data_IF_894104991677
#
_entry.id   IF_894104991677
#
_cell.length_a   1.000
_cell.length_b   1.000
_cell.length_c   1.000
_cell.angle_alpha   90.00
_cell.angle_beta   90.00
_cell.angle_gamma   90.00
#
_symmetry.space_group_name_H-M   'P 1'
#
loop_
_entity.id
_entity.type
_entity.pdbx_description
1 polymer ?
#
# COMPACT_ATOMS: atom_id res chain seq x y z
N UNK A 1 -3.88 30.41 -2.76
CA UNK A 1 -4.73 31.36 -3.38
C UNK A 1 -4.07 33.23 -3.41
N UNK A 2 -3.41 33.09 -1.91
CA UNK A 2 -2.02 34.43 -2.53
C UNK A 2 -0.68 34.34 -3.22
N UNK A 3 -0.20 33.32 -3.13
CA UNK A 3 1.08 32.89 -3.89
C UNK A 3 0.90 32.92 -5.38
N UNK A 4 -0.05 32.41 -5.92
CA UNK A 4 -0.94 32.59 -7.06
C UNK A 4 -0.97 34.20 -7.51
N UNK A 5 -1.37 34.76 -7.11
CA UNK A 5 -1.75 36.63 -7.03
C UNK A 5 -0.28 37.17 -7.20
N UNK A 6 0.45 36.26 -6.33
CA UNK A 6 2.31 37.13 -6.20
C UNK A 6 2.89 36.90 -7.28
N UNK A 7 2.93 35.78 -8.06
CA UNK A 7 3.22 35.18 -9.15
C UNK A 7 2.91 36.12 -10.03
N UNK A 8 1.77 36.32 -10.17
CA UNK A 8 1.05 37.55 -11.00
C UNK A 8 1.10 39.12 -11.12
N UNK A 9 1.81 39.89 -10.39
CA UNK A 9 1.89 40.52 -9.42
C UNK A 9 3.44 40.73 -10.12
N UNK A 10 4.66 39.79 -9.99
CA UNK A 10 5.61 39.62 -10.03
C UNK A 10 6.03 39.41 -11.96
N UNK A 11 5.43 38.83 -12.62
CA UNK A 11 5.07 39.09 -13.91
C UNK A 11 4.19 40.60 -14.57
N UNK A 12 3.81 40.95 -13.73
CA UNK A 12 3.07 42.07 -14.08
C UNK A 12 4.19 43.29 -14.13
N UNK A 13 5.08 43.48 -12.90
CA UNK A 13 5.66 44.06 -12.02
C UNK A 13 7.19 44.87 -12.79
N UNK A 14 7.12 44.13 -14.00
CA UNK A 14 8.51 44.54 -14.82
C UNK A 14 9.64 44.27 -14.04
N UNK A 15 9.46 43.16 -13.15
CA UNK A 15 10.87 42.20 -12.75
C UNK A 15 11.07 41.49 -13.67
N UNK A 16 12.44 42.09 -14.28
CA UNK A 16 13.07 40.62 -15.30
C UNK A 16 13.58 39.94 -14.25
N UNK A 17 12.67 38.27 -14.32
CA UNK A 17 13.15 37.01 -14.22
C UNK A 17 14.38 36.87 -13.59
N UNK A 18 15.09 37.20 -12.74
CA UNK A 18 16.34 36.90 -12.00
C UNK A 18 16.08 35.01 -11.86
N UNK A 19 16.89 34.38 -11.88
CA UNK A 19 17.37 32.94 -11.43
C UNK A 19 17.29 32.19 -9.99
N UNK A 20 16.53 33.83 -9.11
CA UNK A 20 16.97 33.78 -7.88
C UNK A 20 15.22 33.82 -7.26
N UNK A 21 14.39 34.37 -8.16
CA UNK A 21 12.53 34.89 -7.94
C UNK A 21 12.39 33.79 -8.74
N UNK A 22 12.85 33.19 -10.01
CA UNK A 22 11.94 32.03 -10.64
C UNK A 22 12.37 30.54 -9.69
N UNK A 23 13.32 30.52 -9.35
CA UNK A 23 13.58 29.23 -8.44
C UNK A 23 12.60 29.15 -6.95
N UNK A 24 12.45 30.47 -6.54
CA UNK A 24 11.75 30.62 -5.20
C UNK A 24 10.23 30.38 -5.59
N UNK A 25 9.52 30.58 -6.45
CA UNK A 25 8.27 31.01 -7.64
C UNK A 25 8.55 29.50 -7.72
N UNK A 26 9.00 28.41 -8.76
CA UNK A 26 9.13 27.33 -8.83
C UNK A 26 9.35 26.60 -7.33
N UNK A 27 9.69 26.74 -6.28
CA UNK A 27 9.69 25.69 -5.14
C UNK A 27 8.55 26.43 -4.53
N UNK A 28 8.09 27.48 -4.34
CA UNK A 28 6.28 27.65 -3.83
C UNK A 28 5.50 27.14 -4.66
N UNK A 29 5.33 26.48 -6.21
CA UNK A 29 4.27 25.60 -6.60
C UNK A 29 4.76 24.25 -6.58
N UNK A 30 6.10 23.84 -6.13
CA UNK A 30 6.48 22.76 -6.06
C UNK A 30 6.03 21.69 -4.57
N UNK A 31 6.18 22.75 -3.78
CA UNK A 31 5.42 23.00 -2.06
C UNK A 31 4.03 22.68 -2.17
N UNK A 32 3.33 23.56 -2.98
CA UNK A 32 1.79 23.33 -2.81
C UNK A 32 1.63 22.22 -4.09
N UNK A 33 2.14 21.59 -3.91
CA UNK A 33 1.64 19.87 -5.07
C UNK A 33 0.75 20.63 -6.63
N UNK A 34 1.53 21.32 -7.08
CA UNK A 34 0.78 21.90 -8.55
C UNK A 34 2.48 21.95 -9.63
N UNK A 35 2.51 20.72 -9.64
CA UNK A 35 3.72 20.67 -10.48
C UNK A 35 3.75 21.13 -12.02
N UNK A 36 2.61 21.17 -12.47
CA UNK A 36 2.40 22.19 -13.82
C UNK A 36 2.38 23.26 -13.41
N UNK A 37 2.45 23.90 -12.34
CA UNK A 37 2.77 25.56 -12.15
C UNK A 37 4.60 25.64 -11.96
N UNK A 38 5.11 24.49 -11.48
CA UNK A 38 6.16 24.67 -11.07
C UNK A 38 7.01 23.93 -12.37
N UNK A 39 6.76 23.52 -13.43
CA UNK A 39 7.19 22.63 -15.02
C UNK A 39 7.33 24.47 -15.59
N UNK A 40 5.93 24.69 -15.45
CA UNK A 40 5.36 26.32 -16.22
C UNK A 40 6.78 27.06 -16.04
N UNK A 41 7.13 27.36 -14.72
CA UNK A 41 8.36 28.39 -14.09
C UNK A 41 9.41 27.47 -14.87
N UNK A 42 9.87 26.54 -14.66
CA UNK A 42 11.17 25.59 -14.73
C UNK A 42 11.56 25.49 -15.84
N UNK A 43 10.40 25.70 -16.98
CA UNK A 43 10.16 25.50 -18.54
C UNK A 43 11.00 26.73 -19.30
N UNK A 44 10.11 27.99 -18.47
CA UNK A 44 10.39 29.38 -19.11
C UNK A 44 12.21 30.09 -18.41
N UNK A 45 12.87 29.45 -17.61
CA UNK A 45 14.02 30.09 -16.90
C UNK A 45 15.67 29.70 -18.27
N UNK A 46 15.97 30.76 -18.44
CA UNK A 46 16.97 30.66 -19.56
C UNK A 46 17.99 30.00 -18.66
N UNK A 47 18.67 30.04 -17.57
CA UNK A 47 19.37 28.96 -16.82
C UNK A 47 19.09 28.78 -15.71
N UNK A 48 19.21 27.57 -15.19
CA UNK A 48 18.93 26.26 -14.38
C UNK A 48 19.91 26.05 -13.78
N UNK A 49 20.12 26.50 -12.51
CA UNK A 49 21.43 25.88 -11.17
C UNK A 49 20.51 24.46 -10.90
N UNK A 50 21.98 23.98 -10.03
CA UNK A 50 21.73 22.84 -9.46
C UNK A 50 20.43 22.73 -8.80
N UNK A 51 20.00 23.69 -8.03
CA UNK A 51 18.73 24.22 -6.23
C UNK A 51 17.81 23.78 -7.50
N UNK A 52 17.60 24.59 -8.69
CA UNK A 52 16.75 24.12 -9.76
C UNK A 52 15.99 22.87 -10.26
N UNK A 53 17.25 22.14 -10.68
CA UNK A 53 17.02 20.78 -11.09
C UNK A 53 16.34 19.45 -9.73
N UNK A 54 17.54 19.96 -8.34
CA UNK A 54 16.76 18.97 -7.60
C UNK A 54 15.73 19.47 -6.89
N UNK A 55 15.36 20.80 -7.35
CA UNK A 55 13.81 20.97 -6.69
C UNK A 55 12.89 20.53 -7.51
N UNK A 56 12.68 20.80 -8.72
CA UNK A 56 11.88 19.90 -9.50
C UNK A 56 11.44 18.26 -9.41
N UNK A 57 13.01 17.48 -9.36
CA UNK A 57 13.26 15.89 -9.16
C UNK A 57 12.75 15.62 -7.71
N UNK A 58 13.22 16.28 -6.93
CA UNK A 58 12.20 16.16 -5.14
C UNK A 58 11.13 15.88 -4.91
N UNK A 59 10.30 17.23 -6.06
CA UNK A 59 8.96 16.83 -5.75
C UNK A 59 7.90 15.86 -6.97
N UNK A 60 8.83 15.85 -8.09
CA UNK A 60 8.19 14.64 -8.57
C UNK A 60 8.32 13.50 -8.35
N UNK A 61 9.56 13.18 -7.50
CA UNK A 61 9.64 11.82 -6.46
C UNK A 61 8.69 12.01 -5.51
N UNK A 62 8.61 12.96 -4.61
CA UNK A 62 7.45 13.04 -3.54
C UNK A 62 5.97 12.84 -3.83
N UNK A 63 6.15 13.33 -4.75
CA UNK A 63 4.54 12.95 -5.56
C UNK A 63 3.98 11.75 -6.13
N UNK A 64 5.02 10.62 -6.30
CA UNK A 64 5.09 9.54 -7.16
C UNK A 64 5.30 9.59 -8.79
N UNK A 65 5.66 10.21 -8.91
CA UNK A 65 6.00 10.65 -10.45
C UNK A 65 7.56 10.34 -10.84
N UNK A 66 7.61 9.25 -10.25
CA UNK A 66 9.03 8.44 -10.68
C UNK A 66 9.66 8.85 -11.81
N UNK A 67 8.60 8.39 -12.72
CA UNK A 67 9.82 8.55 -14.35
C UNK A 67 10.44 9.85 -14.95
N UNK A 68 8.72 10.86 -13.91
CA UNK A 68 9.26 12.29 -14.63
C UNK A 68 10.66 12.56 -13.62
N UNK A 69 10.74 12.22 -12.61
CA UNK A 69 12.09 12.02 -11.84
C UNK A 69 13.18 11.73 -12.46
N UNK A 70 13.06 10.71 -13.00
CA UNK A 70 14.05 10.05 -13.75
C UNK A 70 14.30 11.19 -15.25
N UNK A 71 13.30 11.28 -15.99
CA UNK A 71 13.20 12.37 -17.24
C UNK A 71 14.61 13.64 -16.67
N UNK A 72 13.84 13.86 -15.73
CA UNK A 72 14.89 15.31 -15.64
C UNK A 72 16.37 15.45 -15.04
N UNK A 73 16.50 13.94 -14.54
CA UNK A 73 17.98 13.73 -14.07
C UNK A 73 18.48 13.27 -15.12
N UNK A 74 17.81 12.77 -16.04
CA UNK A 74 18.73 12.51 -17.33
C UNK A 74 19.12 13.91 -18.22
N UNK A 75 17.68 15.02 -18.26
CA UNK A 75 17.96 16.40 -19.19
C UNK A 75 18.99 16.76 -18.17
N UNK A 76 19.51 16.91 -16.84
CA UNK A 76 19.93 17.57 -15.86
C UNK A 76 21.68 17.16 -16.54
N UNK A 77 21.49 16.23 -16.38
CA UNK A 77 23.27 15.30 -16.95
C UNK A 77 23.66 15.97 -18.70
N UNK A 78 22.69 15.55 -19.28
CA UNK A 78 22.72 16.37 -20.57
C UNK A 78 23.37 17.29 -20.83
N UNK A 79 22.63 18.19 -20.00
CA UNK A 79 22.77 19.85 -19.69
C UNK A 79 23.90 20.15 -19.55
N UNK A 80 24.53 18.76 -18.83
CA UNK A 80 26.14 19.18 -17.98
C UNK A 80 26.39 19.75 -16.49
N UNK A 81 25.02 19.52 -16.07
CA UNK A 81 25.12 20.35 -14.69
C UNK A 81 24.83 19.32 -13.55
N UNK A 82 26.30 18.96 -12.84
CA UNK A 82 26.40 17.67 -12.16
C UNK A 82 25.67 17.74 -10.38
N UNK A 83 24.94 16.38 -10.88
CA UNK A 83 24.11 16.08 -9.68
C UNK A 83 24.64 16.77 -8.18
N UNK A 84 23.97 16.85 -7.29
CA UNK A 84 24.36 16.55 -5.43
C UNK A 84 24.00 15.66 -5.03
N UNK A 85 24.32 15.35 -4.04
CA UNK A 85 23.81 14.56 -2.54
C UNK A 85 22.01 14.55 -2.55
N UNK A 86 21.76 15.52 -2.70
CA UNK A 86 20.19 15.59 -2.46
C UNK A 86 19.46 15.17 -3.96
N UNK A 87 20.07 15.83 -4.93
CA UNK A 87 19.38 15.16 -6.47
C UNK A 87 19.47 13.63 -6.54
N UNK A 88 20.61 12.85 -6.32
CA UNK A 88 20.83 11.65 -5.89
C UNK A 88 20.11 10.96 -5.25
N UNK A 89 20.00 11.45 -3.82
CA UNK A 89 19.14 10.99 -2.78
C UNK A 89 17.34 10.77 -3.54
N UNK A 90 16.85 11.92 -4.14
CA UNK A 90 15.83 12.04 -4.67
C UNK A 90 15.41 11.43 -5.62
N UNK A 91 16.83 11.28 -6.82
CA UNK A 91 16.17 9.97 -8.08
C UNK A 91 16.24 8.64 -7.14
N UNK A 92 17.51 7.69 -5.95
CA UNK A 92 16.78 7.11 -5.66
C UNK A 92 15.85 6.68 -5.15
N UNK A 93 14.99 7.52 -4.59
CA UNK A 93 13.61 7.58 -3.92
C UNK A 93 12.91 7.57 -4.86
N UNK A 94 12.78 7.56 -6.17
CA UNK A 94 12.25 7.77 -7.29
C UNK A 94 12.15 6.08 -7.57
N UNK A 95 13.47 5.77 -7.57
CA UNK A 95 13.95 4.24 -8.46
C UNK A 95 13.00 3.63 -7.26
N UNK A 96 12.90 3.43 -5.97
CA UNK A 96 12.36 2.74 -5.06
C UNK A 96 11.20 2.05 -5.26
N UNK A 97 10.31 3.03 -6.49
CA UNK A 97 8.61 2.28 -6.34
C UNK A 97 8.84 1.40 -7.54
N UNK A 98 9.27 1.93 -8.55
CA UNK A 98 8.91 0.51 -9.73
C UNK A 98 10.16 0.78 -10.89
N UNK A 99 11.95 1.58 -11.01
CA UNK A 99 12.90 1.25 -11.64
C UNK A 99 14.09 0.45 -10.95
N UNK A 100 13.87 -0.66 -10.52
CA UNK A 100 15.09 -1.26 -9.82
C UNK A 100 16.71 -1.47 -10.65
N UNK A 101 16.12 -1.37 -12.04
CA UNK A 101 17.36 -1.25 -12.83
C UNK A 101 17.92 -0.05 -13.11
N UNK A 102 17.17 0.97 -12.92
CA UNK A 102 18.18 2.21 -12.96
C UNK A 102 18.62 2.53 -11.70
N UNK A 103 18.01 2.03 -10.43
CA UNK A 103 18.50 2.37 -9.24
C UNK A 103 19.95 1.32 -9.01
N UNK A 104 20.17 0.07 -9.76
CA UNK A 104 21.64 -0.33 -9.85
C UNK A 104 22.29 0.13 -10.60
N UNK A 105 21.82 0.96 -12.15
CA UNK A 105 22.82 1.74 -12.44
C UNK A 105 23.37 2.99 -12.02
N UNK A 106 22.51 3.43 -11.31
CA UNK A 106 23.20 4.19 -10.37
C UNK A 106 24.10 4.19 -9.10
N UNK A 107 23.45 3.13 -8.13
CA UNK A 107 24.24 3.06 -7.36
C UNK A 107 25.78 2.35 -7.84
N UNK A 108 25.92 1.61 -9.21
CA UNK A 108 27.55 1.53 -9.60
C UNK A 108 27.94 2.70 -9.72
N UNK A 109 27.27 4.02 -10.01
CA UNK A 109 28.06 5.35 -10.75
C UNK A 109 28.33 5.55 -9.45
N UNK A 110 27.50 5.47 -7.98
CA UNK A 110 27.68 5.71 -6.84
C UNK A 110 29.06 5.47 -6.25
N UNK A 111 28.98 4.30 -6.51
CA UNK A 111 30.37 3.86 -6.00
C UNK A 111 31.73 3.76 -7.10
N UNK A 112 31.51 4.55 -8.46
CA UNK A 112 32.72 5.24 -8.93
C UNK A 112 32.74 6.90 -8.60
N UNK A 113 32.15 7.33 -8.33
CA UNK A 113 32.32 8.66 -7.58
C UNK A 113 32.43 9.41 -6.76
N UNK A 114 32.49 10.35 -6.13
CA UNK A 114 32.55 11.11 -4.96
C UNK A 114 31.96 10.51 -3.31
N UNK A 115 30.72 10.00 -3.95
CA UNK A 115 29.25 9.87 -2.99
C UNK A 115 29.38 8.19 -2.40
N UNK A 116 30.46 8.01 -2.55
CA UNK A 116 30.45 6.54 -1.91
C UNK A 116 30.25 6.29 -0.39
N UNK A 117 30.90 7.44 0.30
CA UNK A 117 31.43 7.55 1.66
C UNK A 117 29.64 8.74 2.38
N UNK A 118 28.96 8.98 1.43
CA UNK A 118 28.16 9.91 2.26
C UNK A 118 26.40 8.92 2.66
N UNK A 119 26.35 9.63 4.07
CA UNK A 119 25.33 8.85 4.62
C UNK A 119 24.14 8.74 4.45
N UNK A 120 23.64 9.98 3.69
CA UNK A 120 22.40 10.02 3.09
C UNK A 120 22.08 9.44 2.06
N UNK A 121 23.58 9.42 1.18
CA UNK A 121 23.00 8.46 -0.39
C UNK A 121 23.04 7.08 0.16
N UNK A 122 23.92 6.43 1.15
CA UNK A 122 23.98 4.91 1.57
C UNK A 122 22.68 5.13 2.25
N UNK A 123 21.96 6.21 3.09
CA UNK A 123 20.56 5.65 3.40
C UNK A 123 19.62 5.33 2.40
N UNK A 124 19.39 6.00 1.29
CA UNK A 124 18.41 6.11 0.20
C UNK A 124 18.87 5.05 -1.07
N UNK A 125 20.13 4.60 -0.62
CA UNK A 125 20.26 3.24 -1.55
C UNK A 125 19.53 1.87 -0.54
N UNK A 126 19.78 2.23 0.79
CA UNK A 126 19.30 1.13 1.61
C UNK A 126 17.62 0.64 1.27
N UNK A 127 17.13 2.51 1.74
CA UNK A 127 15.56 2.88 1.53
C UNK A 127 15.15 1.91 -0.19
N UNK A 128 15.65 2.53 -1.25
CA UNK A 128 15.37 2.37 -2.42
C UNK A 128 15.67 0.41 -2.50
N UNK A 129 16.82 -0.23 -2.49
CA UNK A 129 16.51 -0.96 -2.28
C UNK A 129 15.69 -2.38 -1.83
N UNK A 130 15.14 -1.57 -0.17
CA UNK A 130 14.21 -2.34 0.45
C UNK A 130 13.08 -1.86 -0.23
N UNK A 131 12.80 -1.21 -0.70
CA UNK A 131 11.22 -0.91 -1.63
C UNK A 131 11.17 -1.72 -2.77
N UNK A 132 12.12 -2.08 -3.79
CA UNK A 132 12.65 -3.07 -4.81
C UNK A 132 11.99 -4.36 -4.23
N UNK A 133 11.79 -4.99 -2.71
CA UNK A 133 12.42 -6.34 -2.14
C UNK A 133 14.13 -6.92 -2.46
N UNK A 134 14.60 -6.16 -2.56
CA UNK A 134 16.16 -6.58 -2.73
C UNK A 134 16.88 -6.47 -1.16
N UNK A 135 16.22 -7.28 -0.53
CA UNK A 135 16.83 -6.83 1.16
C UNK A 135 18.12 -7.39 1.54
N UNK A 136 19.18 -8.22 0.71
CA UNK A 136 19.83 -8.67 0.77
C UNK A 136 21.22 -7.39 -0.02
N UNK A 137 20.59 -6.82 -0.90
CA UNK A 137 21.65 -5.74 -1.28
C UNK A 137 21.63 -4.41 -0.73
N UNK A 138 20.01 -4.05 0.49
CA UNK A 138 20.09 -3.30 0.96
C UNK A 138 21.31 -3.23 2.34
N UNK A 139 20.85 -4.72 2.82
CA UNK A 139 21.75 -5.38 4.16
C UNK A 139 23.31 -4.88 3.46
N UNK A 140 23.75 -5.18 2.26
CA UNK A 140 24.88 -5.73 1.78
C UNK A 140 25.66 -3.73 1.69
N UNK A 141 24.72 -2.61 1.52
CA UNK A 141 25.34 -1.53 1.59
C UNK A 141 25.02 -1.01 2.92
N UNK A 142 24.06 -1.11 4.36
CA UNK A 142 24.16 -0.94 5.05
C UNK A 142 25.54 -1.52 5.76
N UNK A 143 26.04 -2.89 5.88
CA UNK A 143 27.33 -3.26 6.18
C UNK A 143 28.53 -2.67 5.60
N UNK A 144 28.61 -2.14 4.64
CA UNK A 144 29.38 -1.61 3.84
C UNK A 144 29.41 -0.52 4.23
N UNK A 145 28.64 0.66 5.15
CA UNK A 145 28.83 1.78 5.17
C UNK A 145 29.94 1.93 6.82
N UNK A 146 30.69 3.12 6.20
CA UNK A 146 31.59 2.92 7.34
C UNK A 146 31.22 4.22 8.87
N UNK A 147 30.19 4.96 8.18
CA UNK A 147 29.64 5.57 10.01
C UNK A 147 28.14 5.58 9.29
N UNK A 148 27.00 5.40 10.26
CA UNK A 148 25.33 4.97 10.28
C UNK A 148 25.00 6.08 11.83
N UNK A 149 23.68 6.66 11.20
CA UNK A 149 23.34 7.75 12.09
C UNK A 149 21.66 6.64 12.54
N UNK A 150 20.58 7.54 13.13
CA UNK A 150 19.62 6.92 13.63
C UNK A 150 19.02 6.49 12.54
N UNK A 151 19.28 7.53 11.34
CA UNK A 151 17.82 7.25 10.48
C UNK A 151 18.43 5.87 9.23
N UNK A 152 19.94 5.72 9.03
CA UNK A 152 20.28 4.76 8.39
C UNK A 152 20.02 3.07 9.11
N UNK A 153 20.00 3.12 10.45
CA UNK A 153 19.63 1.94 10.97
C UNK A 153 17.62 1.50 11.03
N UNK A 154 17.38 3.00 11.13
CA UNK A 154 15.72 2.95 10.75
C UNK A 154 15.29 2.63 9.71
N UNK A 155 16.10 2.91 8.83
CA UNK A 155 15.89 2.35 7.03
C UNK A 155 16.04 0.85 7.01
N UNK A 156 16.71 0.37 7.70
CA UNK A 156 17.67 -0.76 7.55
C UNK A 156 16.39 -1.56 8.25
N UNK A 157 15.82 -1.26 9.27
CA UNK A 157 14.83 -1.97 10.32
C UNK A 157 13.58 -1.52 9.32
N UNK A 158 13.10 -0.71 9.39
CA UNK A 158 11.76 -0.74 8.55
C UNK A 158 12.04 -1.31 6.72
N UNK A 159 12.94 -1.66 6.00
CA UNK A 159 13.33 -2.30 5.23
C UNK A 159 12.90 -3.82 5.42
N UNK A 160 13.69 -4.55 6.87
CA UNK A 160 13.31 -5.80 7.27
C UNK A 160 11.77 -5.82 7.43
N UNK A 161 11.19 -5.00 7.81
CA UNK A 161 9.74 -4.83 8.79
C UNK A 161 8.81 -5.20 7.66
N UNK A 162 9.09 -4.37 6.37
CA UNK A 162 8.28 -4.41 5.60
C UNK A 162 8.31 -5.39 4.43
N UNK A 163 9.40 -5.68 3.97
CA UNK A 163 9.56 -7.33 3.33
C UNK A 163 9.22 -8.38 4.24
N UNK A 164 8.50 -8.55 5.43
CA UNK A 164 8.35 -9.16 6.37
C UNK A 164 9.27 -10.23 6.94
N UNK A 165 10.47 -9.69 7.47
CA UNK A 165 11.79 -10.54 7.99
C UNK A 165 11.69 -9.70 9.57
N UNK A 166 10.65 -9.89 10.16
CA UNK A 166 10.25 -9.49 11.31
C UNK A 166 11.84 -9.58 12.46
N UNK A 167 12.19 -10.94 12.17
CA UNK A 167 13.00 -11.61 13.19
C UNK A 167 14.53 -10.66 13.35
N UNK A 168 15.10 -10.16 11.78
CA UNK A 168 15.94 -9.57 11.43
C UNK A 168 15.66 -8.58 12.05
N UNK A 169 14.31 -8.07 11.44
CA UNK A 169 13.88 -6.41 12.40
C UNK A 169 14.50 -6.27 13.58
N UNK A 170 13.87 -6.82 14.10
CA UNK A 170 14.01 -7.16 16.11
C UNK A 170 15.18 -7.31 16.41
N UNK A 171 16.18 -7.97 15.09
CA UNK A 171 17.77 -8.37 15.95
C UNK A 171 18.10 -7.34 15.44
N UNK A 172 18.30 -6.09 15.16
CA UNK A 172 18.86 -5.60 14.32
C UNK A 172 18.78 -4.53 15.62
N UNK A 173 17.16 -4.26 15.53
CA UNK A 173 16.84 -2.82 16.96
C UNK A 173 17.51 -3.43 18.27
N UNK A 174 17.49 -4.72 18.65
CA UNK A 174 17.94 -5.01 19.75
C UNK A 174 19.81 -4.40 19.71
N UNK A 175 20.63 -4.51 18.60
CA UNK A 175 21.77 -3.98 18.31
C UNK A 175 21.73 -2.70 18.46
N UNK A 176 21.02 -1.74 18.18
CA UNK A 176 21.00 -0.55 18.13
C UNK A 176 21.02 0.09 19.12
N UNK A 177 19.88 -0.69 20.04
CA UNK A 177 19.54 -0.29 21.65
C UNK A 177 20.67 -0.91 22.00
N UNK A 178 21.71 -1.66 22.05
CA UNK A 178 23.10 -1.97 22.81
C UNK A 178 23.86 -1.37 22.34
N UNK A 179 24.02 -0.63 21.38
CA UNK A 179 25.16 0.33 20.57
C UNK A 179 24.27 2.03 21.60
N UNK A 180 23.25 1.83 22.16
CA UNK A 180 23.01 3.01 22.53
C UNK A 180 22.71 4.18 21.43
N UNK A 181 22.35 3.79 20.37
CA UNK A 181 21.80 4.50 18.97
C UNK A 181 20.22 4.76 19.64
N UNK A 182 20.15 6.16 19.95
CA UNK A 182 18.78 6.95 20.05
C UNK A 182 17.56 5.93 18.73
N UNK A 183 16.56 5.60 19.38
CA UNK A 183 15.26 5.07 18.34
C UNK A 183 14.41 6.29 18.53
N UNK A 184 14.41 6.51 16.77
CA UNK A 184 13.19 7.29 16.82
C UNK A 184 11.35 6.96 16.40
N UNK A 185 10.32 7.26 16.43
CA UNK A 185 9.09 6.86 15.96
C UNK A 185 8.91 6.06 14.88
N UNK A 186 9.84 6.25 13.75
CA UNK A 186 9.75 5.79 12.64
C UNK A 186 10.00 4.30 13.39
N UNK A 187 10.91 4.13 13.91
CA UNK A 187 11.81 2.72 14.14
C UNK A 187 10.89 2.24 15.90
N UNK A 188 10.00 2.64 15.99
CA UNK A 188 9.43 2.25 17.27
C UNK A 188 8.11 1.43 16.29
N UNK A 189 7.44 2.21 15.11
CA UNK A 189 6.39 1.83 14.51
C UNK A 189 6.88 0.51 13.67
N UNK A 190 8.37 0.72 13.52
CA UNK A 190 8.72 -0.41 12.09
C UNK A 190 8.79 -1.83 13.18
N UNK A 191 9.52 -2.06 14.70
CA UNK A 191 9.29 -3.09 15.36
C UNK A 191 7.60 -3.37 15.83
N UNK A 192 7.02 -2.37 16.51
CA UNK A 192 5.82 -3.00 16.63
C UNK A 192 5.17 -3.53 15.29
N UNK A 193 5.24 -3.38 13.87
CA UNK A 193 4.83 -3.85 12.50
C UNK A 193 5.70 -5.12 12.58
N UNK A 194 6.78 -5.57 12.97
CA UNK A 194 7.70 -6.71 13.30
C UNK A 194 7.16 -7.49 14.23
N UNK A 195 6.63 -7.31 15.04
CA UNK A 195 6.31 -7.93 16.00
C UNK A 195 5.16 -8.27 15.77
N UNK A 196 3.85 -7.72 15.47
CA UNK A 196 2.15 -7.98 15.11
C UNK A 196 2.35 -8.86 13.57
N UNK A 197 3.68 -8.79 12.20
CA UNK A 197 3.77 -9.76 11.29
C UNK A 197 4.02 -11.02 12.31
N UNK A 198 5.32 -11.21 12.89
CA UNK A 198 5.51 -12.36 13.80
C UNK A 198 5.12 -12.87 14.84
N UNK A 199 3.45 -12.26 14.94
CA UNK A 199 2.50 -12.54 16.34
C UNK A 199 3.21 -12.60 18.05
N UNK A 200 4.68 -11.73 17.85
CA UNK A 200 5.40 -11.53 18.89
C UNK A 200 4.71 -10.62 19.53
N UNK A 201 3.68 -11.36 20.63
CA UNK A 201 2.75 -10.36 21.93
C UNK A 201 4.14 -10.05 22.75
N UNK A 202 4.78 -10.87 23.04
CA UNK A 202 6.16 -10.78 24.53
C UNK A 202 7.46 -9.72 24.18
N UNK A 203 7.53 -9.22 22.76
CA UNK A 203 8.24 -8.59 22.09
C UNK A 203 7.61 -7.04 22.28
N UNK A 204 6.23 -7.26 22.01
CA UNK A 204 5.38 -6.44 21.44
C UNK A 204 5.03 -5.50 22.64
N UNK A 205 4.37 -6.34 23.66
CA UNK A 205 4.55 -5.92 25.57
C UNK A 205 5.59 -5.29 25.98
N UNK A 206 6.66 -5.48 25.85
CA UNK A 206 8.21 -4.85 26.11
C UNK A 206 7.95 -3.93 25.50
N UNK A 207 7.87 -3.53 24.06
CA UNK A 207 8.50 -2.38 23.41
C UNK A 207 6.69 -1.43 24.03
N UNK A 208 6.10 -2.00 24.15
CA UNK A 208 4.57 -1.03 24.35
C UNK A 208 4.96 -0.33 26.10
N UNK A 209 5.59 -1.11 26.77
CA UNK A 209 5.81 -0.55 28.22
C UNK A 209 6.87 0.75 28.16
N UNK A 210 7.94 -0.03 27.01
CA UNK A 210 9.07 1.55 26.71
C UNK A 210 8.35 2.92 26.24
N UNK A 211 7.35 2.57 25.30
CA UNK A 211 6.63 3.95 24.37
C UNK A 211 5.91 4.19 26.07
N UNK A 212 5.31 3.66 27.23
CA UNK A 212 4.57 4.18 28.16
C UNK A 212 5.88 5.01 29.18
N UNK A 213 6.69 4.23 29.46
CA UNK A 213 7.74 4.75 30.26
C UNK A 213 8.73 6.15 29.44
N UNK A 214 8.57 5.92 28.03
CA UNK A 214 9.27 7.00 27.41
C UNK A 214 8.11 8.19 27.44
N UNK A 215 7.20 8.38 27.36
CA UNK A 215 5.80 9.22 26.94
C UNK A 215 5.73 9.43 25.59
N UNK A 216 5.77 8.81 24.87
CA UNK A 216 5.99 9.08 23.44
C UNK A 216 4.31 8.61 23.09
N UNK A 217 3.32 7.75 24.45
CA UNK A 217 2.01 7.04 23.57
C UNK A 217 1.15 7.87 23.11
N UNK A 218 1.38 9.51 22.98
CA UNK A 218 0.55 10.37 22.70
C UNK A 218 0.55 10.78 21.22
N UNK A 219 1.90 10.09 20.23
CA UNK A 219 1.64 10.17 19.19
C UNK A 219 1.17 9.20 18.28
N UNK A 220 0.51 9.75 17.13
CA UNK A 220 -0.73 9.09 16.63
C UNK A 220 -0.44 7.87 15.78
N UNK A 221 0.55 7.66 15.01
CA UNK A 221 1.48 6.66 14.88
C UNK A 221 1.85 5.59 15.25
N UNK A 222 2.38 5.76 16.65
CA UNK A 222 2.68 4.82 17.35
C UNK A 222 1.69 4.27 18.39
N UNK A 223 0.77 4.63 18.39
CA UNK A 223 -0.87 4.35 19.07
C UNK A 223 -1.90 3.65 18.03
N UNK A 224 -2.05 4.12 17.02
CA UNK A 224 -2.51 3.40 15.75
C UNK A 224 -1.24 1.69 15.58
N UNK A 225 -0.33 2.02 15.58
CA UNK A 225 0.68 1.28 15.15
C UNK A 225 0.22 -0.41 16.34
N UNK A 226 0.54 0.50 17.61
CA UNK A 226 -0.02 -0.44 19.15
C UNK A 226 -1.38 -1.24 18.65
N UNK A 227 -2.62 -0.30 18.59
CA UNK A 227 -3.77 -1.01 17.95
C UNK A 227 -3.86 -2.08 17.05
N UNK A 228 -2.86 -1.98 16.08
CA UNK A 228 -2.73 -3.06 14.83
C UNK A 228 -1.76 -4.31 15.25
N UNK A 229 -0.82 -3.97 16.44
CA UNK A 229 0.03 -4.88 16.95
C UNK A 229 -1.06 -5.92 17.39
N UNK A 230 -1.50 -5.06 18.47
CA UNK A 230 -2.63 -6.27 19.54
C UNK A 230 -3.72 -6.77 18.63
N UNK A 231 -4.28 -5.99 17.43
CA UNK A 231 -5.09 -6.41 17.10
C UNK A 231 -4.93 -8.12 16.32
N UNK A 232 -3.69 -7.85 15.78
CA UNK A 232 -2.70 -8.67 14.88
C UNK A 232 -2.47 -10.09 15.84
N UNK A 233 -1.84 -9.82 17.08
CA UNK A 233 -1.63 -10.99 18.49
C UNK A 233 -2.78 -11.70 19.26
N UNK A 234 -4.10 -10.94 18.58
CA UNK A 234 -5.59 -11.31 19.18
C UNK A 234 -5.58 -11.05 20.85
N UNK A 235 -4.92 -9.74 21.06
CA UNK A 235 -5.38 -8.79 21.99
C UNK A 235 -6.23 -8.11 22.05
N UNK A 236 -7.70 -8.10 21.53
CA UNK A 236 -8.50 -6.90 21.08
C UNK A 236 -8.89 -5.81 22.90
N UNK A 237 -9.10 -6.40 23.49
CA UNK A 237 -9.00 -5.58 24.95
C UNK A 237 -8.04 -4.46 24.68
N UNK A 238 -6.76 -4.99 24.90
CA UNK A 238 -5.87 -4.25 24.83
C UNK A 238 -5.67 -2.97 23.69
N UNK A 239 -5.97 -3.14 22.56
CA UNK A 239 -6.26 -2.96 21.21
C UNK A 239 -6.94 -1.63 21.39
N UNK A 240 -8.50 -2.00 21.84
CA UNK A 240 -9.52 -1.54 22.39
C UNK A 240 -9.02 -0.18 23.43
N UNK A 241 -8.90 -0.29 24.41
CA UNK A 241 -8.37 0.62 25.04
C UNK A 241 -7.19 1.55 24.98
N UNK A 242 -6.63 1.06 23.69
CA UNK A 242 -5.46 2.06 23.49
C UNK A 242 -6.47 3.31 22.45
N UNK A 243 -7.05 2.04 21.53
CA UNK A 243 -7.94 3.85 21.05
C UNK A 243 -8.64 4.27 21.05
N UNK A 244 -9.75 4.06 22.33
CA UNK A 244 -10.51 4.87 23.53
C UNK A 244 -9.47 6.17 24.01
N UNK A 245 -8.08 5.82 24.51
CA UNK A 245 -7.06 6.87 24.97
C UNK A 245 -6.76 8.06 24.10
N UNK A 246 -6.64 7.39 22.56
CA UNK A 246 -6.38 8.48 21.81
C UNK A 246 -7.33 9.69 21.70
N UNK A 247 -6.53 10.86 21.81
CA UNK A 247 -7.15 12.03 21.27
C UNK A 247 -7.96 12.52 20.15
N UNK A 248 -7.38 12.11 19.34
CA UNK A 248 -7.57 11.79 17.88
C UNK A 248 -7.10 10.61 17.51
N UNK A 249 -7.97 9.99 16.31
CA UNK A 249 -8.11 8.68 15.92
C UNK A 249 -7.98 9.02 14.15
N UNK A 250 -7.21 8.51 13.69
CA UNK A 250 -6.96 8.59 12.58
C UNK A 250 -7.44 8.08 11.74
N UNK A 251 -7.25 7.63 10.41
CA UNK A 251 -7.73 6.35 9.41
C UNK A 251 -7.27 5.30 9.31
N UNK A 252 -5.98 5.66 9.83
CA UNK A 252 -5.27 4.44 9.78
C UNK A 252 -5.50 3.60 11.76
N UNK A 253 -5.43 4.24 12.67
CA UNK A 253 -5.91 3.70 13.65
C UNK A 253 -7.43 3.33 13.85
N UNK A 254 -8.34 3.66 13.03
CA UNK A 254 -9.52 3.27 12.73
C UNK A 254 -9.16 1.69 11.81
N UNK A 255 -8.78 1.89 10.78
CA UNK A 255 -8.57 0.80 9.76
C UNK A 255 -7.97 -0.69 10.64
N UNK A 256 -7.02 -0.14 11.31
CA UNK A 256 -6.41 -1.05 12.28
C UNK A 256 -7.31 -1.72 13.27
N UNK A 257 -8.13 -0.96 14.33
CA UNK A 257 -9.54 -1.76 14.82
C UNK A 257 -10.49 -2.71 13.96
N UNK A 258 -11.03 -1.81 12.84
CA UNK A 258 -11.80 -2.48 11.74
C UNK A 258 -11.23 -3.92 11.10
N UNK A 259 -10.35 -3.81 10.74
CA UNK A 259 -9.56 -5.02 10.17
C UNK A 259 -9.60 -6.20 10.92
N UNK A 260 -8.62 -5.57 12.08
CA UNK A 260 -8.70 -6.56 13.31
C UNK A 260 -9.39 -7.31 13.54
N UNK A 261 -10.61 -6.63 14.39
CA UNK A 261 -11.95 -7.11 14.62
C UNK A 261 -12.94 -8.33 13.66
N UNK A 262 -12.72 -7.86 12.18
CA UNK A 262 -13.07 -8.62 11.42
C UNK A 262 -11.81 -9.77 10.82
N UNK A 263 -11.01 -9.78 11.32
CA UNK A 263 -9.88 -10.99 11.31
C UNK A 263 -10.30 -12.30 12.52
N UNK A 264 -10.33 -11.18 13.63
CA UNK A 264 -10.91 -11.91 15.09
C UNK A 264 -12.45 -12.61 15.14
N UNK A 265 -13.13 -12.35 14.09
CA UNK A 265 -14.60 -12.53 14.45
C UNK A 265 -15.28 -12.03 15.42
N UNK A 266 -15.15 -10.62 15.26
CA UNK A 266 -15.64 -9.31 15.87
C UNK A 266 -16.28 -8.76 15.02
N UNK A 267 -17.43 -9.52 13.71
CA UNK A 267 -17.86 -8.88 12.85
C UNK A 267 -18.76 -7.48 13.09
N UNK A 268 -19.72 -7.94 14.52
CA UNK A 268 -20.16 -6.58 14.89
C UNK A 268 -19.94 -5.34 15.28
N UNK A 269 -18.67 -5.65 16.03
CA UNK A 269 -18.13 -4.37 16.63
C UNK A 269 -17.43 -3.59 15.42
N UNK A 270 -16.68 -4.47 14.64
CA UNK A 270 -15.65 -4.08 13.07
C UNK A 270 -17.12 -3.16 12.17
N UNK A 271 -18.37 -3.57 12.14
CA UNK A 271 -19.39 -2.27 11.94
C UNK A 271 -19.80 -1.39 12.87
N UNK A 272 -19.11 -1.83 13.90
CA UNK A 272 -19.80 -0.75 14.95
C UNK A 272 -18.76 0.48 14.77
N UNK A 273 -17.86 0.05 14.57
CA UNK A 273 -16.54 1.09 14.54
C UNK A 273 -16.30 1.70 13.33
N UNK A 274 -16.73 0.85 12.38
CA UNK A 274 -17.02 1.79 11.04
C UNK A 274 -18.12 3.14 11.11
N UNK A 275 -19.42 2.93 11.41
CA UNK A 275 -20.30 3.76 12.24
C UNK A 275 -19.80 4.87 12.86
N UNK A 276 -18.92 4.69 13.92
CA UNK A 276 -18.35 5.53 14.71
C UNK A 276 -17.33 6.32 14.01
N UNK A 277 -16.11 5.80 13.36
CA UNK A 277 -15.24 6.08 12.48
C UNK A 277 -15.97 7.53 11.49
N UNK A 278 -17.50 6.73 10.55
CA UNK A 278 -18.05 7.91 10.10
C UNK A 278 -18.78 8.46 10.67
N UNK A 279 -19.28 8.84 12.23
CA UNK A 279 -19.88 9.46 12.59
C UNK A 279 -19.20 10.71 13.22
N UNK A 280 -17.67 10.30 13.41
CA UNK A 280 -16.45 11.48 13.63
C UNK A 280 -15.89 11.79 12.71
N UNK A 281 -16.70 11.73 11.60
CA UNK A 281 -15.77 12.54 10.36
C UNK A 281 -15.07 12.09 9.72
N UNK A 282 -14.42 11.04 9.98
CA UNK A 282 -13.36 10.38 9.52
C UNK A 282 -13.72 9.74 8.01
N UNK A 283 -13.20 9.69 6.79
CA UNK A 283 -13.76 9.07 5.56
C UNK A 283 -12.41 8.15 5.98
N UNK A 284 -13.28 6.55 5.57
CA UNK A 284 -13.18 5.05 5.38
C UNK A 284 -12.00 5.12 4.06
N UNK A 285 -11.18 4.35 4.45
CA UNK A 285 -10.07 4.04 3.30
C UNK A 285 -10.21 2.64 2.07
N UNK A 286 -10.02 1.85 1.43
CA UNK A 286 -10.34 1.17 0.46
C UNK A 286 -10.01 -0.14 1.53
N UNK A 287 -9.07 -0.25 2.42
CA UNK A 287 -9.09 -1.14 3.03
C UNK A 287 -9.77 -1.39 4.75
N UNK A 288 -10.61 -0.17 4.88
CA UNK A 288 -11.39 0.09 5.63
C UNK A 288 -12.71 -0.37 5.14
N UNK A 289 -13.19 0.12 4.06
CA UNK A 289 -14.40 -0.64 3.28
C UNK A 289 -14.06 -2.27 3.14
N UNK A 290 -12.81 -2.75 2.73
CA UNK A 290 -12.90 -4.02 2.60
C UNK A 290 -12.90 -5.18 3.72
N UNK A 291 -12.35 -4.72 5.02
CA UNK A 291 -12.89 -5.18 5.98
C UNK A 291 -14.07 -5.00 6.87
N UNK A 292 -14.66 -4.05 6.30
CA UNK A 292 -16.13 -3.89 6.47
C UNK A 292 -16.95 -5.02 5.73
N UNK A 293 -16.93 -4.90 5.00
CA UNK A 293 -17.47 -5.72 3.73
C UNK A 293 -17.33 -7.10 3.73
N UNK A 294 -16.27 -7.72 4.40
CA UNK A 294 -15.81 -8.82 4.70
C UNK A 294 -16.76 -9.17 6.13
N UNK A 295 -16.35 -8.19 6.63
CA UNK A 295 -17.63 -8.30 8.08
C UNK A 295 -19.15 -9.28 7.92
N UNK A 296 -19.75 -8.03 6.80
CA UNK A 296 -21.02 -8.31 6.25
C UNK A 296 -21.12 -9.17 5.57
N UNK A 297 -19.92 -10.23 4.84
CA UNK A 297 -20.28 -11.14 4.11
C UNK A 297 -20.41 -12.52 5.51
N UNK A 298 -19.82 -12.06 6.63
CA UNK A 298 -19.59 -13.31 7.29
C UNK A 298 -20.70 -13.24 7.76
N UNK A 299 -21.35 -12.18 8.09
CA UNK A 299 -22.83 -11.93 9.10
C UNK A 299 -23.59 -12.69 8.13
N UNK A 300 -23.86 -12.28 6.80
CA UNK A 300 -24.76 -12.62 5.51
C UNK A 300 -25.65 -11.51 5.88
N UNK A 301 -25.16 -9.72 6.14
CA UNK A 301 -26.16 -8.90 6.42
C UNK A 301 -26.32 -8.29 5.00
N UNK A 302 -26.87 -8.54 4.13
CA UNK A 302 -27.33 -7.86 2.68
C UNK A 302 -27.39 -6.77 2.92
N UNK A 303 -28.24 -6.02 4.02
CA UNK A 303 -28.59 -4.55 4.33
C UNK A 303 -27.48 -3.53 4.21
N UNK A 304 -26.77 -4.13 5.40
CA UNK A 304 -25.79 -3.62 5.80
C UNK A 304 -24.57 -3.00 4.51
N UNK A 305 -24.64 -4.51 3.93
CA UNK A 305 -23.52 -4.17 2.85
C UNK A 305 -24.07 -3.21 1.36
N UNK A 306 -25.46 -3.67 1.46
CA UNK A 306 -25.79 -2.66 0.39
C UNK A 306 -25.67 -0.70 0.93
N UNK A 307 -25.93 -0.27 2.23
CA UNK A 307 -25.45 1.11 2.86
C UNK A 307 -23.92 1.32 2.46
N UNK A 308 -23.12 -0.02 2.73
CA UNK A 308 -21.89 0.79 2.76
C UNK A 308 -21.53 0.64 1.44
N UNK A 309 -21.77 0.10 0.16
CA UNK A 309 -21.70 0.08 -0.86
C UNK A 309 -22.29 1.23 -1.86
N UNK A 310 -23.26 1.82 -0.81
CA UNK A 310 -23.78 3.35 -1.47
C UNK A 310 -22.58 4.32 -0.96
N UNK A 311 -22.34 3.76 0.03
CA UNK A 311 -21.34 4.85 0.80
C UNK A 311 -19.78 5.18 -0.66
N UNK A 312 -19.51 3.83 -0.44
CA UNK A 312 -18.29 3.24 -1.75
C UNK A 312 -18.44 4.23 -2.92
N UNK A 313 -20.04 4.53 -3.82
CA UNK A 313 -20.29 4.76 -4.97
C UNK A 313 -20.09 6.80 -4.81
N UNK A 314 -19.37 7.38 -3.24
CA UNK A 314 -19.50 8.24 -3.07
C UNK A 314 -17.96 8.58 -2.82
N UNK A 315 -17.29 7.41 -2.76
CA UNK A 315 -16.01 7.41 -2.05
C UNK A 315 -14.87 7.67 -3.17
N UNK A 316 -13.44 8.08 -3.02
CA UNK A 316 -12.45 7.53 -3.93
C UNK A 316 -12.31 5.98 -4.21
N UNK A 317 -12.48 5.46 -3.32
CA UNK A 317 -12.20 4.54 -3.06
C UNK A 317 -13.08 3.71 -4.12
N UNK A 318 -14.10 3.77 -4.54
CA UNK A 318 -14.99 2.62 -5.76
C UNK A 318 -14.03 2.23 -6.98
N UNK A 319 -13.00 3.03 -7.40
CA UNK A 319 -11.98 2.27 -8.83
C UNK A 319 -11.29 0.76 -8.15
N UNK A 320 -10.96 0.87 -7.22
CA UNK A 320 -10.40 0.24 -5.81
C UNK A 320 -10.47 -1.08 -6.22
N UNK A 321 -9.66 -2.02 -6.85
CA UNK A 321 -9.65 -3.72 -7.24
C UNK A 321 -9.72 -4.40 -5.59
N UNK A 322 -9.38 -4.21 -4.57
CA UNK A 322 -9.32 -5.02 -3.59
C UNK A 322 -11.07 -4.27 -2.62
N UNK A 323 -11.76 -3.62 -2.93
CA UNK A 323 -12.75 -3.06 -2.91
C UNK A 323 -14.08 -3.17 -3.55
N UNK A 324 -13.45 -3.78 -4.87
CA UNK A 324 -14.88 -4.36 -5.44
C UNK A 324 -14.58 -5.92 -5.68
N UNK A 325 -13.54 -7.06 -5.55
CA UNK A 325 -13.33 -7.96 -4.98
C UNK A 325 -14.10 -8.14 -3.57
N UNK A 326 -13.84 -7.61 -2.59
CA UNK A 326 -14.68 -7.55 -1.36
C UNK A 326 -15.94 -6.94 -1.42
N UNK A 327 -16.82 -6.58 -2.33
CA UNK A 327 -18.06 -6.37 -2.50
C UNK A 327 -18.33 -7.80 -3.54
N UNK A 328 -17.64 -8.00 -4.27
CA UNK A 328 -18.20 -9.58 -4.89
C UNK A 328 -18.68 -10.49 -4.25
N UNK A 329 -17.77 -10.33 -3.08
CA UNK A 329 -17.75 -11.78 -1.90
C UNK A 329 -18.67 -11.69 -0.74
N UNK A 330 -19.13 -10.57 -0.53
CA UNK A 330 -20.33 -9.89 0.06
C UNK A 330 -21.76 -10.20 -0.55
N UNK A 331 -21.56 -9.80 -1.80
CA UNK A 331 -23.00 -10.10 -2.52
C UNK A 331 -23.34 -11.42 -2.91
N UNK A 332 -22.00 -12.40 -3.19
CA UNK A 332 -21.87 -13.77 -3.03
C UNK A 332 -22.56 -14.07 -1.99
N UNK A 333 -21.41 -14.19 -1.21
CA UNK A 333 -22.04 -14.88 0.29
C UNK A 333 -23.75 -14.62 0.70
N UNK A 334 -24.35 -12.98 0.95
CA UNK A 334 -25.66 -13.10 0.86
C UNK A 334 -26.33 -13.70 0.09
N UNK A 335 -26.20 -14.43 -0.71
CA UNK A 335 -26.88 -14.90 -2.12
C UNK A 335 -27.27 -14.11 -3.28
N UNK A 336 -26.75 -13.08 -3.53
CA UNK A 336 -27.20 -11.84 -4.23
C UNK A 336 -26.40 -12.29 -5.44
N UNK A 337 -25.89 -12.99 -6.22
CA UNK A 337 -24.91 -13.28 -7.17
C UNK A 337 -24.83 -12.35 -8.39
N UNK A 338 -26.50 -11.95 -8.53
CA UNK A 338 -26.57 -11.06 -10.03
C UNK A 338 -25.98 -9.37 -9.16
N UNK A 339 -26.05 -8.86 -8.47
CA UNK A 339 -25.19 -7.99 -7.62
C UNK A 339 -23.45 -8.00 -7.67
N UNK A 340 -23.32 -8.97 -6.90
CA UNK A 340 -21.92 -9.69 -7.72
C UNK A 340 -21.04 -9.54 -9.06
N UNK A 341 -21.99 -10.07 -9.85
CA UNK A 341 -21.89 -10.40 -11.34
C UNK A 341 -21.38 -8.75 -11.72
N UNK A 342 -22.79 -7.78 -11.71
CA UNK A 342 -22.73 -6.38 -11.56
C UNK A 342 -21.56 -5.82 -11.18
N UNK A 343 -20.98 -5.74 -9.86
CA UNK A 343 -20.07 -5.32 -9.31
C UNK A 343 -18.70 -5.65 -10.34
N UNK A 344 -18.36 -6.95 -10.69
CA UNK A 344 -17.58 -7.60 -11.87
C UNK A 344 -17.61 -6.85 -12.80
N UNK A 345 -18.61 -6.86 -13.36
CA UNK A 345 -18.28 -6.24 -14.67
C UNK A 345 -18.35 -4.56 -15.32
N UNK A 346 -18.35 -3.90 -14.13
CA UNK A 346 -18.33 -2.64 -13.94
C UNK A 346 -16.99 -2.30 -13.77
N UNK A 347 -15.88 -3.03 -12.82
CA UNK A 347 -14.68 -2.53 -12.67
C UNK A 347 -13.89 -2.23 -13.29
N UNK A 348 -13.11 -0.95 -13.06
CA UNK A 348 -12.64 -0.47 -14.17
C UNK A 348 -11.19 -0.96 -14.29
N UNK A 349 -10.71 -2.00 -13.53
CA UNK A 349 -9.25 -2.77 -13.42
C UNK A 349 -9.38 -4.14 -13.15
N UNK A 350 -9.56 -5.16 -13.74
CA UNK A 350 -9.49 -6.74 -13.01
C UNK A 350 -7.96 -7.25 -12.53
N UNK A 351 -7.97 -7.63 -11.36
CA UNK A 351 -6.87 -8.79 -11.77
C UNK A 351 -6.84 -9.70 -10.89
N UNK A 352 -6.04 -10.77 -10.46
CA UNK A 352 -5.66 -12.21 -10.20
C UNK A 352 -6.85 -12.16 -9.39
N UNK A 353 -6.78 -11.13 -7.77
CA UNK A 353 -7.85 -11.51 -6.99
C UNK A 353 -9.27 -11.14 -7.54
N UNK A 354 -9.69 -10.11 -7.78
CA UNK A 354 -11.03 -10.24 -8.69
C UNK A 354 -11.74 -11.47 -9.18
N UNK A 355 -10.58 -11.91 -10.51
CA UNK A 355 -11.03 -12.81 -10.97
C UNK A 355 -11.63 -14.18 -9.95
N UNK A 356 -10.74 -14.53 -9.15
CA UNK A 356 -10.70 -15.63 -7.95
C UNK A 356 -12.07 -15.29 -7.32
N UNK A 357 -12.24 -14.29 -6.89
CA UNK A 357 -13.81 -13.55 -6.02
C UNK A 357 -14.41 -14.06 -6.86
N UNK A 358 -14.63 -13.73 -8.25
CA UNK A 358 -16.05 -14.04 -9.53
C UNK A 358 -15.90 -15.36 -9.57
N UNK A 359 -15.20 -16.21 -9.64
CA UNK A 359 -14.98 -17.74 -9.55
C UNK A 359 -15.57 -18.48 -8.59
N UNK A 360 -15.25 -18.06 -7.68
CA UNK A 360 -15.46 -18.52 -6.14
C UNK A 360 -17.09 -18.20 -5.82
N UNK A 361 -17.83 -16.99 -6.16
CA UNK A 361 -19.04 -16.59 -6.17
C UNK A 361 -19.72 -17.61 -6.90
N UNK A 362 -19.49 -17.71 -7.71
CA UNK A 362 -20.24 -18.75 -8.54
C UNK A 362 -19.97 -19.99 -8.69
N UNK A 363 -18.95 -21.02 -7.73
CA UNK A 363 -18.94 -22.40 -7.71
C UNK A 363 -19.57 -22.14 -5.86
N UNK A 364 -19.30 -21.49 -4.84
CA UNK A 364 -20.64 -21.26 -4.01
C UNK A 364 -21.78 -21.11 -4.03
N UNK A 365 -22.38 -20.51 -4.95
CA UNK A 365 -23.39 -20.29 -5.27
C UNK A 365 -24.16 -21.76 -6.62
N UNK A 366 -23.52 -23.06 -6.34
CA UNK A 366 -23.79 -24.28 -6.90
C UNK A 366 -23.54 -23.75 -8.86
N UNK A 367 -23.50 -22.57 -9.67
CA UNK A 367 -23.04 -22.63 -10.76
C UNK A 367 -21.66 -22.51 -11.25
N UNK A 368 -21.58 -24.19 -11.33
CA UNK A 368 -20.04 -24.44 -11.21
C UNK A 368 -19.36 -24.71 -12.52
N UNK A 369 -20.94 -24.58 -13.58
CA UNK A 369 -20.54 -24.43 -15.29
C UNK A 369 -20.01 -22.49 -15.64
N UNK A 370 -20.67 -22.17 -15.17
CA UNK A 370 -20.51 -20.91 -15.19
C UNK A 370 -19.13 -20.10 -13.87
N UNK A 371 -18.74 -21.15 -13.24
CA UNK A 371 -17.47 -21.02 -13.09
C UNK A 371 -16.11 -21.19 -13.43
N UNK A 372 -16.35 -22.26 -14.13
CA UNK A 372 -15.09 -22.80 -15.51
C UNK A 372 -15.57 -22.08 -16.49
N UNK A 373 -16.71 -21.68 -17.09
CA UNK A 373 -16.31 -20.88 -18.58
C UNK A 373 -15.68 -19.32 -18.09
N UNK A 374 -16.11 -18.93 -16.89
CA UNK A 374 -14.88 -17.40 -16.09
C UNK A 374 -13.55 -18.17 -16.08
N UNK A 375 -13.02 -19.36 -15.72
CA UNK A 375 -11.31 -19.99 -15.62
C UNK A 375 -11.16 -19.64 -16.91
N UNK A 376 -11.73 -20.09 -18.08
CA UNK A 376 -11.10 -19.96 -19.43
C UNK A 376 -11.03 -18.85 -20.06
N UNK A 377 -12.16 -17.61 -19.66
CA UNK A 377 -11.58 -16.50 -19.61
C UNK A 377 -10.56 -15.56 -19.93
N UNK A 378 -10.67 -16.28 -17.77
CA UNK A 378 -9.28 -15.34 -17.25
C UNK A 378 -7.93 -16.35 -18.25
N UNK A 379 -8.08 -17.31 -18.32
CA UNK A 379 -6.66 -17.74 -19.20
C UNK A 379 -6.69 -17.29 -20.85
N UNK A 380 -7.57 -16.94 -21.47
CA UNK A 380 -7.86 -16.20 -22.87
C UNK A 380 -7.10 -14.62 -22.60
N UNK A 381 -7.31 -14.42 -21.54
CA UNK A 381 -7.01 -12.60 -20.62
C UNK A 381 -5.19 -12.65 -20.46
N UNK A 382 -4.78 -13.82 -20.00
CA UNK A 382 -3.01 -14.02 -19.66
C UNK A 382 -3.23 -14.29 -18.51
N UNK A 383 -3.84 -14.71 -17.71
CA UNK A 383 -4.13 -15.07 -16.45
C UNK A 383 -3.28 -15.99 -16.18
N UNK A 384 -2.49 -16.49 -15.03
CA UNK A 384 -2.48 -18.14 -14.69
C UNK A 384 -3.05 -18.57 -13.72
N UNK A 385 -3.36 -20.00 -14.16
CA UNK A 385 -4.55 -20.70 -12.77
C UNK A 385 -3.35 -20.95 -11.72
N UNK A 386 -3.83 -20.98 -10.52
CA UNK A 386 -3.49 -22.05 -9.40
C UNK A 386 -4.26 -22.66 -9.01
N UNK A 387 -3.29 -23.87 -8.66
CA UNK A 387 -4.41 -25.03 -7.77
C UNK A 387 -5.83 -24.69 -6.82
N UNK A 388 -5.48 -23.61 -6.17
CA UNK A 388 -6.11 -23.37 -5.37
C UNK A 388 -7.82 -23.03 -6.04
N UNK A 389 -7.83 -22.04 -7.00
CA UNK A 389 -8.94 -21.83 -7.96
C UNK A 389 -9.97 -23.72 -8.00
N UNK A 390 -8.94 -24.25 -8.71
CA UNK A 390 -9.73 -25.65 -9.30
C UNK A 390 -10.32 -26.39 -7.93
N UNK A 391 -9.03 -26.46 -7.22
CA UNK A 391 -9.57 -26.81 -5.54
C UNK A 391 -11.10 -26.56 -5.15
N UNK A 392 -10.96 -25.17 -5.28
CA UNK A 392 -12.53 -24.22 -4.63
C UNK A 392 -13.38 -24.67 -5.76
N UNK A 393 -13.10 -24.54 -7.01
CA UNK A 393 -14.82 -25.12 -7.78
C UNK A 393 -14.58 -26.61 -7.75
N UNK A 394 -13.75 -27.45 -7.48
CA UNK A 394 -14.24 -28.96 -6.87
C UNK A 394 -14.93 -28.89 -5.67
N UNK A 395 -14.31 -28.92 -4.68
CA UNK A 395 -14.95 -28.72 -3.63
C UNK A 395 -16.22 -28.26 -3.67
N UNK A 396 -16.59 -27.06 -4.13
CA UNK A 396 -17.98 -26.25 -3.98
C UNK A 396 -19.20 -27.45 -5.13
N UNK A 397 -18.46 -28.23 -6.50
CA UNK A 397 -19.13 -29.11 -6.98
C UNK A 397 -19.38 -30.01 -6.35
N UNK A 398 -18.26 -30.83 -6.06
CA UNK A 398 -18.44 -32.03 -4.70
C UNK A 398 -19.82 -31.91 -4.08
N UNK A 399 -20.04 -30.66 -2.76
CA UNK A 399 -20.73 -30.41 -2.28
C UNK A 399 -22.68 -30.35 -3.14
N UNK A 400 -22.46 -30.59 -3.97
CA UNK A 400 -23.58 -30.22 -5.26
C UNK A 400 -24.25 -31.40 -5.97
N UNK A 401 -22.87 -32.68 -5.89
CA UNK A 401 -23.34 -33.74 -6.78
C UNK A 401 -22.40 -35.13 -6.35
N UNK A 402 -23.49 -35.71 -5.53
CA UNK A 402 -23.61 -37.06 -5.08
C UNK A 402 -25.07 -37.65 -5.13
N UNK A 403 -25.94 -36.78 -4.79
CA UNK A 403 -27.15 -36.87 -4.57
C UNK A 403 -28.22 -37.17 -5.67
N UNK A 404 -27.93 -37.09 -7.10
CA UNK A 404 -28.57 -37.83 -8.42
C UNK A 404 -28.18 -38.90 -8.24
N UNK A 405 -29.47 -39.64 -8.15
CA UNK A 405 -29.59 -41.71 -8.41
C UNK A 405 -29.30 -41.58 -10.19
N UNK A 406 -28.40 -42.64 -10.27
CA UNK A 406 -28.56 -43.19 -11.88
C UNK A 406 -29.28 -43.64 -12.69
N UNK A 407 -30.53 -43.02 -12.64
CA UNK A 407 -31.62 -43.83 -13.73
C UNK A 407 -31.60 -42.59 -14.84
N UNK A 408 -31.51 -43.20 -15.58
CA UNK A 408 -32.20 -42.58 -17.18
C UNK A 408 -30.82 -42.95 -18.67
N UNK A 409 -30.17 -44.51 -18.42
CA UNK A 409 -29.84 -45.15 -19.36
C UNK A 409 -30.51 -46.12 -19.66
N UNK A 410 -31.74 -45.82 -20.17
CA UNK A 410 -32.78 -46.91 -21.35
C UNK A 410 -33.45 -45.75 -22.10
N UNK A 411 -33.44 -45.80 -23.20
CA UNK A 411 -33.39 -46.97 -24.56
C UNK A 411 -33.41 -46.03 -25.65
N UNK A 412 -32.42 -47.13 -26.32
CA UNK A 412 -32.50 -47.17 -27.91
C UNK A 412 -32.24 -48.13 -28.53
N UNK A 413 -32.87 -49.68 -27.69
CA UNK A 413 -32.54 -50.69 -28.29
C UNK A 413 -32.90 -50.48 -29.93
N UNK A 414 -32.40 -50.67 -30.73
CA UNK A 414 -32.39 -50.93 -32.19
C UNK A 414 -33.09 -51.88 -32.44
N UNK A 415 -34.33 -51.62 -33.36
CA UNK A 415 -35.20 -52.81 -33.75
C UNK A 415 -34.94 -52.62 -35.48
N UNK A 416 -34.55 -53.84 -35.61
CA UNK A 416 -34.43 -54.35 -37.39
C UNK A 416 -35.66 -53.85 -38.48
N UNK A 417 -35.42 -53.56 -39.89
CA UNK A 417 -36.26 -53.32 -40.37
C UNK A 417 -35.82 -53.61 -41.69
N UNK A 418 -36.08 -54.58 -42.56
CA UNK A 418 -35.28 -55.08 -44.35
C UNK A 418 -36.32 -53.66 -44.96
N UNK A 419 -35.88 -52.96 -45.88
CA UNK A 419 -36.30 -53.89 -47.15
C UNK A 419 -34.60 -53.40 -47.94
#
# INVERSE_FOLDING_TARGET
MLGKGIHGLVLKGRFDGGLILDSEIMQFYAQCGDLDGAFRVFDRMEERDVVCWTTMITACSQLGRGTEALILFLKMLKEGVEPNEFTVCSVLNACGDEELRFGRQLHGAIIKNKYRMDVYVGTSLIDMYAKCGEIEDARFVFDGMRWRNTVTWTSMISGYARNGIGDAAIRLFRLMKRRKIYTNGLTVVSILRACGLLRSLATGKELHAQIIKGNVQSNIYIASSLVWLYCKCGEYSTAFNILQDMSFRDVVSWTAMISGCADLGHEYEALGYLKEMLGEGVDPNSFTYSSALKACAELEDIKQGKLIHTSINKSPALPNVFVGSALINMYARCGHLSDAIRVFDNMPERNLVSWKSMVAAYAKNGLCAEAFKLIYRMQAEGMELDDYILSMVLTACGDFEWNKKPDEYSVLTVDHGEI
#
